data_IF_844888557576
#
_entry.id   IF_844888557576
#
_cell.length_a   1.000
_cell.length_b   1.000
_cell.length_c   1.000
_cell.angle_alpha   90.00
_cell.angle_beta   90.00
_cell.angle_gamma   90.00
#
_symmetry.space_group_name_H-M   'P 1'
#
loop_
_entity.id
_entity.type
_entity.pdbx_description
1 polymer ?
#
# COMPACT_ATOMS: atom_id res chain seq x y z
N UNK A 1 -14.69 21.86 4.11
CA UNK A 1 -15.17 21.51 2.59
C UNK A 1 -14.39 21.23 1.65
N UNK A 2 -14.23 20.49 0.72
CA UNK A 2 -13.73 20.72 -0.25
C UNK A 2 -14.46 21.52 -1.38
N UNK A 3 -13.54 22.43 -1.62
CA UNK A 3 -13.69 23.37 -2.55
C UNK A 3 -14.37 22.65 -4.20
N UNK A 4 -15.76 22.95 -4.57
CA UNK A 4 -16.04 22.02 -5.96
C UNK A 4 -14.58 22.27 -6.67
N UNK A 5 -14.15 21.40 -7.47
CA UNK A 5 -13.08 21.82 -8.52
C UNK A 5 -11.60 20.78 -7.90
N UNK A 6 -11.15 20.79 -6.61
CA UNK A 6 -10.06 20.34 -6.51
C UNK A 6 -10.06 18.96 -6.45
N UNK A 7 -8.73 18.15 -6.93
CA UNK A 7 -9.09 16.45 -7.14
C UNK A 7 -9.28 15.72 -5.87
N UNK A 8 -10.15 15.09 -5.84
CA UNK A 8 -10.09 13.97 -4.67
C UNK A 8 -9.56 12.78 -4.99
N UNK A 9 -8.81 12.32 -3.93
CA UNK A 9 -7.90 10.93 -4.04
C UNK A 9 -8.35 10.06 -2.51
N UNK A 10 -8.10 8.64 -2.89
CA UNK A 10 -8.47 7.36 -2.45
C UNK A 10 -6.93 7.06 -2.12
N UNK A 11 -7.07 6.72 -0.43
CA UNK A 11 -6.27 5.87 0.00
C UNK A 11 -6.54 4.64 0.71
N UNK A 12 -5.99 4.05 1.04
CA UNK A 12 -6.20 2.48 1.99
C UNK A 12 -4.51 1.75 2.34
N UNK A 13 -4.41 2.86 4.09
CA UNK A 13 -3.44 2.23 4.55
C UNK A 13 -3.80 0.61 6.02
N UNK A 14 -5.29 0.42 5.68
CA UNK A 14 -6.09 -0.62 6.80
C UNK A 14 -4.58 -1.64 6.09
N UNK A 15 -4.84 -2.84 7.31
CA UNK A 15 -4.00 -4.01 6.85
C UNK A 15 -3.47 -4.24 8.67
N UNK A 16 -3.24 -5.18 8.93
CA UNK A 16 -2.40 -6.37 10.14
C UNK A 16 -1.06 -6.48 9.78
N UNK A 17 0.21 -5.84 9.93
CA UNK A 17 1.89 -6.12 10.22
C UNK A 17 1.68 -7.52 11.14
N UNK A 18 2.75 -6.84 11.77
CA UNK A 18 3.02 -7.84 12.86
C UNK A 18 2.29 -8.91 13.65
N UNK A 19 1.02 -8.23 13.97
CA UNK A 19 -0.34 -8.76 14.31
C UNK A 19 -0.93 -9.94 13.55
N UNK A 20 -0.05 -10.16 12.45
CA UNK A 20 -1.13 -11.45 11.18
C UNK A 20 -1.18 -12.46 11.46
N UNK A 21 -0.23 -12.98 12.83
CA UNK A 21 0.20 -13.98 13.07
C UNK A 21 -1.11 -14.46 13.81
N UNK A 22 -1.38 -13.99 14.94
CA UNK A 22 -2.95 -14.00 15.83
C UNK A 22 -3.77 -14.29 15.08
N UNK A 23 -4.09 -13.71 13.64
CA UNK A 23 -5.46 -13.86 13.01
C UNK A 23 -5.18 -15.50 12.06
N UNK A 24 -6.90 -15.62 12.20
CA UNK A 24 -7.01 -16.58 10.95
C UNK A 24 -6.53 -16.28 9.46
N UNK A 25 -6.56 -17.26 8.44
CA UNK A 25 -6.64 -16.62 7.20
C UNK A 25 -7.96 -15.85 6.79
N UNK A 26 -8.77 -16.04 7.00
CA UNK A 26 -10.14 -15.90 6.90
C UNK A 26 -10.20 -14.65 7.43
N UNK A 27 -10.09 -14.66 8.84
CA UNK A 27 -10.42 -12.54 9.34
C UNK A 27 -9.32 -11.74 8.55
N UNK A 28 -8.19 -12.54 8.54
CA UNK A 28 -7.49 -11.39 7.59
C UNK A 28 -7.92 -10.90 5.80
N UNK A 29 -8.61 -12.12 5.68
CA UNK A 29 -9.28 -11.94 4.35
C UNK A 29 -10.08 -10.48 4.26
N UNK A 30 -11.40 -11.12 5.50
CA UNK A 30 -12.23 -10.56 5.86
C UNK A 30 -11.78 -8.81 5.88
N UNK A 31 -10.71 -8.81 6.69
CA UNK A 31 -9.95 -7.06 6.72
C UNK A 31 -9.41 -6.74 5.29
N UNK A 32 -8.47 -7.62 4.74
CA UNK A 32 -7.94 -6.80 4.56
C UNK A 32 -8.33 -7.11 2.83
N UNK A 33 -9.42 -8.06 2.61
CA UNK A 33 -10.22 -8.17 1.25
C UNK A 33 -11.47 -7.44 1.23
N UNK A 34 -12.20 -7.57 2.56
CA UNK A 34 -13.37 -7.23 2.21
C UNK A 34 -14.16 -5.90 2.98
N UNK A 35 -13.63 -6.06 3.88
CA UNK A 35 -12.94 -4.24 4.49
C UNK A 35 -12.36 -3.02 3.71
N UNK A 36 -10.93 -3.53 3.30
CA UNK A 36 -10.37 -2.69 2.29
C UNK A 36 -11.07 -2.51 1.03
N UNK A 37 -11.44 -3.52 -0.23
CA UNK A 37 -12.43 -3.90 -1.18
C UNK A 37 -13.56 -2.86 -0.84
N UNK A 38 -14.02 -2.94 0.34
CA UNK A 38 -15.64 -2.35 0.77
C UNK A 38 -15.19 -1.04 0.43
N UNK A 39 -14.07 -0.32 1.51
CA UNK A 39 -13.83 1.05 1.22
C UNK A 39 -13.29 1.37 -0.62
N UNK A 40 -12.14 0.92 -1.39
CA UNK A 40 -12.30 0.83 -2.49
C UNK A 40 -13.57 1.21 -3.69
N UNK A 41 -14.38 0.18 -3.40
CA UNK A 41 -15.58 0.49 -4.08
C UNK A 41 -16.37 1.87 -4.09
N UNK A 42 -16.44 1.55 -2.65
CA UNK A 42 -17.60 3.08 -2.17
C UNK A 42 -16.56 4.33 -2.68
N UNK A 43 -15.66 3.91 -2.51
CA UNK A 43 -14.74 5.51 -3.15
C UNK A 43 -14.86 5.41 -4.68
N UNK A 44 -14.79 4.58 -5.62
CA UNK A 44 -15.08 4.43 -7.08
C UNK A 44 -16.42 4.99 -7.50
N UNK A 45 -17.83 4.19 -6.41
CA UNK A 45 -18.98 4.92 -6.50
C UNK A 45 -18.73 6.58 -6.22
N UNK A 46 -18.20 7.16 -5.35
CA UNK A 46 -17.68 8.44 -5.35
C UNK A 46 -17.18 8.74 -5.88
N UNK A 47 -17.06 8.57 -7.32
CA UNK A 47 -16.46 9.06 -8.51
C UNK A 47 -14.80 9.46 -8.01
N UNK A 48 -13.93 8.56 -7.13
CA UNK A 48 -12.73 8.73 -7.17
C UNK A 48 -12.16 8.05 -8.36
N UNK A 49 -11.28 8.65 -8.91
CA UNK A 49 -10.70 7.72 -10.20
C UNK A 49 -9.02 7.67 -9.84
N UNK A 50 -8.53 7.76 -9.09
CA UNK A 50 -6.98 7.71 -8.32
C UNK A 50 -7.05 7.22 -7.30
N UNK A 51 -6.62 6.03 -6.69
CA UNK A 51 -6.32 5.44 -5.67
C UNK A 51 -5.11 4.35 -5.12
N UNK A 52 -4.93 4.91 -4.07
CA UNK A 52 -3.11 4.17 -3.94
C UNK A 52 -3.56 3.12 -2.40
N UNK A 53 -2.70 2.14 -2.75
CA UNK A 53 -3.26 0.91 -1.87
C UNK A 53 -1.75 0.36 -1.41
N UNK A 54 -2.19 0.88 0.12
CA UNK A 54 -1.34 -0.20 1.05
C UNK A 54 -0.81 -1.84 0.72
N UNK A 55 0.38 -2.78 0.76
CA UNK A 55 0.13 -3.86 0.23
C UNK A 55 1.36 -4.48 1.28
N UNK A 56 2.25 -5.13 0.63
CA UNK A 56 3.46 -5.36 1.00
C UNK A 56 4.63 -6.23 0.38
N UNK A 57 5.83 -6.34 0.13
CA UNK A 57 6.76 -6.87 -0.57
C UNK A 57 6.23 -7.85 -1.03
N UNK A 58 6.76 -9.10 -1.84
CA UNK A 58 6.16 -10.36 -2.16
C UNK A 58 4.88 -10.62 -2.18
N UNK A 59 4.14 -9.62 -2.36
CA UNK A 59 2.59 -10.19 -2.90
C UNK A 59 2.13 -10.50 -4.01
N UNK A 60 1.67 -11.72 -3.70
CA UNK A 60 1.30 -12.55 -4.89
C UNK A 60 -0.32 -13.53 -4.07
N UNK A 61 -1.26 -13.60 -5.00
CA UNK A 61 -2.06 -15.08 -4.49
C UNK A 61 -1.56 -16.56 -5.22
N UNK A 62 -0.63 -16.50 -5.54
CA UNK A 62 0.22 -17.72 -5.61
C UNK A 62 1.16 -18.32 -4.58
N UNK A 63 1.32 -17.49 -3.49
CA UNK A 63 2.26 -17.30 -2.57
C UNK A 63 1.95 -18.74 -1.77
N UNK A 64 3.21 -19.64 -0.83
CA UNK A 64 2.70 -20.37 0.20
C UNK A 64 3.04 -19.71 1.35
N UNK A 65 3.25 -18.75 1.78
CA UNK A 65 3.17 -17.51 2.73
C UNK A 65 2.14 -16.87 2.82
N UNK A 66 1.28 -17.39 4.07
CA UNK A 66 -0.17 -16.93 3.82
C UNK A 66 -0.43 -15.77 3.96
N UNK A 67 0.31 -14.89 4.61
CA UNK A 67 0.33 -13.05 4.80
C UNK A 67 0.27 -12.71 3.21
N UNK A 68 1.82 -12.83 2.39
CA UNK A 68 1.93 -12.48 1.20
C UNK A 68 0.42 -12.80 0.41
N UNK A 69 -0.10 -13.86 0.67
CA UNK A 69 -0.94 -14.51 -0.23
C UNK A 69 -1.65 -13.95 0.08
N UNK A 70 -2.40 -13.92 1.11
CA UNK A 70 -3.94 -12.82 1.67
C UNK A 70 -3.27 -11.09 0.82
N UNK A 71 -2.33 -10.52 1.67
CA UNK A 71 -1.60 -9.12 0.67
C UNK A 71 -2.04 -9.33 -1.22
N UNK A 72 -1.59 -10.60 -1.41
CA UNK A 72 -2.09 -10.58 -3.18
C UNK A 72 -3.60 -10.33 -3.26
N UNK A 73 -4.24 -11.20 -3.04
CA UNK A 73 -5.54 -11.04 -3.25
C UNK A 73 -6.31 -10.02 -3.05
N UNK A 74 -5.89 -9.21 -1.88
CA UNK A 74 -5.92 -7.69 -1.45
C UNK A 74 -5.78 -7.19 -2.83
N UNK A 75 -4.55 -7.05 -3.30
CA UNK A 75 -4.14 -6.36 -4.59
C UNK A 75 -5.37 -6.76 -5.85
N UNK A 76 -5.41 -8.05 -6.01
CA UNK A 76 -6.28 -8.46 -7.33
C UNK A 76 -7.75 -7.72 -7.08
N UNK A 77 -8.11 -7.60 -5.74
CA UNK A 77 -9.41 -7.46 -5.63
C UNK A 77 -9.33 -5.69 -5.99
N UNK A 78 -8.74 -5.34 -5.40
CA UNK A 78 -8.69 -3.44 -5.68
C UNK A 78 -8.17 -3.63 -7.12
N UNK A 79 -7.53 -4.18 -7.88
CA UNK A 79 -7.27 -3.97 -8.88
C UNK A 79 -8.47 -4.44 -9.99
N UNK A 80 -9.79 -5.54 -9.63
CA UNK A 80 -10.79 -5.48 -10.14
C UNK A 80 -12.11 -4.56 -10.28
N UNK A 81 -11.59 -3.32 -9.47
CA UNK A 81 -12.48 -2.48 -9.50
C UNK A 81 -12.25 -1.39 -10.53
N UNK A 82 -11.24 -1.50 -11.19
CA UNK A 82 -10.58 -0.54 -11.92
C UNK A 82 -10.96 1.11 -12.36
N UNK A 83 -10.01 1.32 -11.21
CA UNK A 83 -9.44 2.76 -11.12
C UNK A 83 -8.96 2.96 -12.09
N UNK A 84 -9.13 4.22 -12.51
CA UNK A 84 -8.10 5.26 -14.01
C UNK A 84 -6.84 4.95 -13.65
N UNK A 85 -6.19 5.16 -12.39
CA UNK A 85 -5.19 4.97 -11.70
C UNK A 85 -5.28 4.17 -10.31
N UNK A 86 -4.51 3.61 -10.57
CA UNK A 86 -4.46 2.19 -9.50
C UNK A 86 -3.15 1.90 -8.57
N UNK A 87 -2.45 2.91 -7.79
CA UNK A 87 -0.73 2.63 -7.04
C UNK A 87 -0.52 1.86 -5.76
N UNK A 88 0.35 0.78 -6.18
CA UNK A 88 0.16 -0.26 -5.31
C UNK A 88 1.73 -0.37 -4.60
N UNK A 89 1.28 -0.14 -3.17
CA UNK A 89 2.79 0.20 -2.61
C UNK A 89 3.40 -1.09 -1.70
N UNK A 90 4.62 -1.46 -2.43
CA UNK A 90 4.59 -2.62 -1.74
C UNK A 90 6.07 -2.79 -0.93
N UNK A 91 5.49 -2.04 0.17
CA UNK A 91 6.79 -1.59 1.44
C UNK A 91 7.71 -2.86 1.82
N UNK A 92 8.62 -3.58 2.18
CA UNK A 92 9.41 -4.05 3.60
C UNK A 92 9.38 -3.62 4.42
N UNK A 93 10.30 -4.42 5.11
CA UNK A 93 10.35 -3.98 6.66
C UNK A 93 10.20 -2.43 6.89
N UNK A 94 9.00 -2.03 7.72
CA UNK A 94 8.51 -0.32 8.04
C UNK A 94 9.47 -0.57 9.03
N UNK A 95 10.50 1.11 8.81
CA UNK A 95 10.93 1.46 10.15
C UNK A 95 10.07 2.56 10.81
N UNK A 96 10.10 2.99 11.76
CA UNK A 96 10.05 4.36 12.71
C UNK A 96 8.24 4.54 12.46
N UNK A 97 8.14 3.33 12.92
CA UNK A 97 6.25 3.05 13.43
C UNK A 97 6.37 2.30 14.90
N UNK A 98 5.22 2.54 15.93
CA UNK A 98 5.54 2.47 17.17
C UNK A 98 5.20 0.53 17.04
N UNK A 99 4.84 0.03 15.86
CA UNK A 99 4.62 -1.19 15.81
C UNK A 99 5.44 -2.35 15.59
N UNK A 100 7.25 -1.44 14.48
CA UNK A 100 7.90 -2.65 14.33
C UNK A 100 9.06 -2.19 15.47
N UNK A 101 9.93 -3.36 16.28
CA UNK A 101 10.70 -3.24 17.23
C UNK A 101 11.76 -2.46 16.37
N UNK A 102 12.62 -1.82 17.38
CA UNK A 102 13.97 -0.74 16.44
C UNK A 102 14.76 -2.47 16.11
N UNK A 103 15.26 -3.11 16.33
CA UNK A 103 15.96 -4.59 16.63
C UNK A 103 15.58 -5.15 14.94
N UNK A 104 14.63 -4.94 14.71
CA UNK A 104 13.74 -5.68 13.94
C UNK A 104 13.90 -4.61 12.42
N UNK A 105 13.80 -3.03 12.59
CA UNK A 105 14.12 -1.89 11.73
C UNK A 105 16.00 -2.00 11.54
N UNK A 106 16.80 -2.23 12.24
CA UNK A 106 18.08 -2.24 11.99
C UNK A 106 18.88 -3.66 11.51
N UNK A 107 18.37 -4.55 11.54
CA UNK A 107 18.32 -6.29 10.74
C UNK A 107 18.20 -5.91 9.41
N UNK A 108 16.62 -5.62 9.21
CA UNK A 108 16.13 -4.76 7.93
C UNK A 108 16.85 -4.26 7.18
N UNK A 109 18.14 -3.02 7.99
CA UNK A 109 19.00 -2.33 7.13
C UNK A 109 19.86 -2.98 6.26
N UNK A 110 20.46 -4.40 6.46
CA UNK A 110 21.59 -5.48 5.98
C UNK A 110 20.58 -5.69 5.17
N UNK A 111 19.17 -6.19 4.86
CA UNK A 111 18.53 -6.84 3.60
C UNK A 111 18.61 -6.25 2.79
N UNK A 112 19.29 -5.94 1.53
CA UNK A 112 19.55 -4.97 0.09
C UNK A 112 18.07 -5.48 -0.67
N UNK A 113 17.25 -3.96 -1.12
CA UNK A 113 16.44 -3.72 -2.44
C UNK A 113 15.06 -4.15 -1.31
N UNK A 114 14.46 -4.48 -2.14
CA UNK A 114 12.79 -4.48 -2.12
C UNK A 114 12.42 -5.47 -0.76
N UNK A 115 13.22 -6.35 -0.36
CA UNK A 115 12.71 -6.66 1.01
C UNK A 115 13.21 -5.89 2.60
N UNK A 116 14.38 -4.62 1.85
CA UNK A 116 14.80 -4.27 3.46
C UNK A 116 13.62 -3.11 3.80
N UNK A 117 14.59 -2.05 4.17
CA UNK A 117 14.01 -1.56 5.66
C UNK A 117 13.50 -0.16 4.69
N UNK A 118 11.93 0.33 5.00
CA UNK A 118 11.86 1.79 4.71
C UNK A 118 11.37 2.29 5.57
N UNK A 119 11.59 3.51 6.24
CA UNK A 119 10.90 4.58 7.19
C UNK A 119 9.26 4.77 6.72
N UNK A 120 8.71 5.39 7.63
CA UNK A 120 7.40 5.03 7.73
C UNK A 120 7.21 6.60 7.20
N UNK A 121 7.91 7.66 6.84
CA UNK A 121 7.90 9.00 6.28
C UNK A 121 7.96 8.82 5.05
N UNK A 122 8.92 8.05 4.59
CA UNK A 122 9.20 7.50 2.95
C UNK A 122 8.12 7.12 2.41
N UNK A 123 7.35 6.36 2.74
CA UNK A 123 5.75 5.80 2.75
C UNK A 123 4.86 6.80 2.83
N UNK A 124 4.96 7.72 3.48
CA UNK A 124 4.21 8.83 3.74
C UNK A 124 3.74 9.91 2.83
N UNK A 125 5.35 10.39 2.38
CA UNK A 125 5.72 11.48 1.47
C UNK A 125 5.56 10.86 -0.15
N UNK A 126 5.80 9.42 -0.19
CA UNK A 126 5.42 9.02 -1.84
C UNK A 126 4.29 8.64 -2.00
N UNK A 127 3.29 8.71 -1.11
CA UNK A 127 1.97 8.82 -0.95
C UNK A 127 1.37 10.08 -1.92
N UNK A 128 1.70 10.98 -0.65
CA UNK A 128 1.34 12.79 -1.44
C UNK A 128 1.90 12.83 -2.73
N UNK A 129 2.89 12.39 -2.96
CA UNK A 129 4.09 12.55 -4.01
C UNK A 129 2.95 11.59 -5.24
N UNK A 130 2.48 10.60 -5.25
CA UNK A 130 1.47 10.01 -6.19
C UNK A 130 0.54 10.71 -6.37
N UNK A 131 -0.20 11.23 -5.22
CA UNK A 131 -1.45 12.22 -5.71
C UNK A 131 -1.47 13.49 -6.52
N UNK A 132 -0.56 14.35 -5.92
CA UNK A 132 0.14 15.00 -6.51
C UNK A 132 0.50 15.45 -7.97
N UNK A 133 1.72 13.91 -8.42
CA UNK A 133 1.85 13.36 -9.70
C UNK A 133 0.69 14.12 -10.45
N UNK A 134 0.94 14.85 -11.92
CA UNK A 134 0.13 14.80 -12.92
C UNK A 134 0.28 14.33 -14.08
N UNK A 135 2.13 13.21 -13.57
CA UNK A 135 2.58 12.51 -14.72
C UNK A 135 2.07 11.16 -14.35
N UNK A 136 1.65 10.72 -13.59
CA UNK A 136 1.05 9.49 -12.74
C UNK A 136 0.19 8.77 -14.23
N UNK A 137 1.29 7.69 -14.76
CA UNK A 137 0.51 7.01 -15.88
C UNK A 137 -0.57 6.39 -15.81
N UNK A 138 -2.07 6.17 -16.21
CA UNK A 138 -2.90 5.48 -15.95
C UNK A 138 -2.70 4.72 -16.21
N UNK A 139 -3.68 3.53 -15.27
CA UNK A 139 -3.98 2.03 -15.19
C UNK A 139 -2.76 1.33 -13.59
N UNK A 140 -2.30 0.90 -13.48
CA UNK A 140 -1.66 0.14 -12.31
C UNK A 140 0.30 0.12 -12.51
N UNK A 141 0.24 0.82 -11.41
CA UNK A 141 1.84 0.85 -11.24
C UNK A 141 1.73 0.77 -9.63
N UNK A 142 3.21 -0.41 -9.58
CA UNK A 142 3.85 -0.75 -8.24
C UNK A 142 4.27 -0.22 -7.89
N UNK A 143 4.71 0.07 -6.25
CA UNK A 143 5.95 1.24 -6.10
C UNK A 143 6.90 -0.17 -4.43
N UNK A 144 7.89 -0.45 -4.65
CA UNK A 144 8.49 -0.80 -3.81
C UNK A 144 9.37 0.24 -3.52
N UNK A 145 9.96 -0.56 -2.68
CA UNK A 145 11.18 0.89 -1.26
C UNK A 145 11.81 1.74 -2.45
N UNK A 146 12.61 1.05 -3.41
CA UNK A 146 13.28 1.82 -4.17
C UNK A 146 12.58 2.97 -4.84
N UNK A 147 11.16 2.79 -5.37
CA UNK A 147 10.44 3.74 -6.12
C UNK A 147 9.72 4.64 -5.09
N UNK A 148 9.72 4.23 -4.02
CA UNK A 148 8.90 4.84 -2.26
C UNK A 148 9.84 6.06 -2.69
N UNK A 149 11.18 5.34 -1.69
CA UNK A 149 12.45 6.54 -1.23
C UNK A 149 12.35 7.52 -2.59
N UNK A 150 12.98 6.95 -4.42
CA UNK A 150 12.70 8.15 -5.16
C UNK A 150 11.70 8.83 -5.20
N UNK A 151 10.17 8.61 -4.98
CA UNK A 151 9.10 9.68 -5.28
C UNK A 151 9.25 10.55 -3.81
N UNK A 152 9.27 9.81 -2.64
CA UNK A 152 9.42 10.87 -1.64
C UNK A 152 10.55 11.76 -1.42
N UNK A 153 11.93 11.65 -2.05
CA UNK A 153 12.92 12.93 -2.52
C UNK A 153 12.63 13.71 -3.37
N UNK A 154 11.60 13.29 -4.60
CA UNK A 154 11.45 14.07 -5.36
C UNK A 154 9.96 14.90 -5.50
N UNK A 155 9.39 14.93 -4.03
CA UNK A 155 8.79 15.75 -3.14
C UNK A 155 9.07 16.55 -1.71
N UNK A 156 10.00 17.54 -2.17
CA UNK A 156 10.81 18.86 -1.38
C UNK A 156 9.78 19.70 -1.26
#
# INVERSE_FOLDING_TARGET
MVARGDPVYGASCVGVGKGSMKWSEEELKALEIGVVGGFARGCQAGGITRFSLLSAVGSTSKSRIRYVRVMGLKEEAVQGIGFQRLAIFRPGIIAGNAHTPRYAAWLGRLIPGRFGTIEQDDIGRAFVAEFISNSAQNGVGYLENGAMRQRSRAFK
#
